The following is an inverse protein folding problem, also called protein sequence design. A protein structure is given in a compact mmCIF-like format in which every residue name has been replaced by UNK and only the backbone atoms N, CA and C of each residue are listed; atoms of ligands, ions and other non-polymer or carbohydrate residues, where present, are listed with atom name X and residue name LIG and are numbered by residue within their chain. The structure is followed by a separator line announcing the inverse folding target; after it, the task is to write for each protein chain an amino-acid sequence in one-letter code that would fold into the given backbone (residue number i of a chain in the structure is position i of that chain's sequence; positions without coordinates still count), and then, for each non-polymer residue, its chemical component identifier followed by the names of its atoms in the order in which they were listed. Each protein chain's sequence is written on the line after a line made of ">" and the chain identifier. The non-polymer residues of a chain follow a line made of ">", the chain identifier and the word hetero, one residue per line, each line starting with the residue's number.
data_IF_462651776924
#
_entry.id   IF_462651776924
#
_cell.length_a   1.000
_cell.length_b   1.000
_cell.length_c   1.000
_cell.angle_alpha   90.00
_cell.angle_beta   90.00
_cell.angle_gamma   90.00
#
_symmetry.space_group_name_H-M   'P 1'
#
loop_
_entity.id
_entity.type
_entity.pdbx_description
1 polymer ?
#
# COMPACT_ATOMS: atom_id res chain seq x y z
N UNK A 1 0.40 -7.05 16.17
CA UNK A 1 -0.07 -6.88 17.71
C UNK A 1 -1.49 -5.76 17.48
N UNK A 2 -1.55 -4.39 17.47
CA UNK A 2 -2.72 -4.34 17.89
C UNK A 2 -4.37 -4.72 17.62
N UNK A 3 -4.25 -5.70 16.89
CA UNK A 3 -5.58 -6.66 16.61
C UNK A 3 -5.54 -7.27 17.62
N UNK A 4 -4.90 -8.46 18.50
CA UNK A 4 -4.92 -9.33 18.94
C UNK A 4 -4.82 -8.58 20.69
N UNK A 5 -4.07 -7.90 20.63
CA UNK A 5 -4.21 -7.11 22.18
C UNK A 5 -5.69 -6.54 22.35
N UNK A 6 -6.65 -5.89 21.31
CA UNK A 6 -7.92 -5.30 21.32
C UNK A 6 -8.72 -6.70 21.36
N UNK A 7 -8.43 -8.17 21.25
CA UNK A 7 -9.25 -9.08 21.23
C UNK A 7 -10.05 -9.05 19.97
N UNK A 8 -9.73 -8.14 18.94
CA UNK A 8 -10.37 -8.18 17.35
C UNK A 8 -9.56 -9.73 16.61
N UNK A 9 -9.07 -10.19 17.21
CA UNK A 9 -8.72 -11.82 16.01
C UNK A 9 -9.75 -13.21 16.48
N UNK A 10 -9.77 -13.61 15.38
CA UNK A 10 -10.80 -14.54 15.32
C UNK A 10 -10.10 -15.67 15.75
N UNK A 11 -10.58 -16.38 16.96
CA UNK A 11 -9.38 -18.25 17.36
C UNK A 11 -8.98 -18.77 16.06
N UNK A 12 -8.29 -18.64 15.52
CA UNK A 12 -7.50 -19.84 14.42
C UNK A 12 -6.83 -19.05 13.42
N UNK A 13 -7.05 -17.72 13.46
CA UNK A 13 -6.01 -17.41 12.20
C UNK A 13 -5.13 -16.22 13.01
N UNK A 14 -4.33 -16.10 13.82
CA UNK A 14 -3.52 -15.51 14.58
C UNK A 14 -2.61 -14.63 13.97
N UNK A 15 -2.87 -14.86 12.18
CA UNK A 15 -1.32 -14.22 11.62
C UNK A 15 -1.74 -13.18 10.69
N UNK A 16 -2.50 -12.95 10.44
CA UNK A 16 -3.35 -11.53 9.57
C UNK A 16 -3.17 -10.12 10.39
N UNK A 17 -2.97 -9.30 9.71
CA UNK A 17 -2.94 -7.94 10.25
C UNK A 17 -4.29 -7.52 10.28
N UNK A 18 -4.67 -7.24 9.59
CA UNK A 18 -6.44 -7.18 9.70
C UNK A 18 -7.25 -8.03 9.98
N UNK A 19 -8.06 -7.71 11.00
CA UNK A 19 -9.48 -8.62 11.40
C UNK A 19 -10.16 -9.36 10.36
N UNK A 20 -9.92 -10.77 10.61
CA UNK A 20 -10.98 -11.09 9.78
C UNK A 20 -12.68 -11.21 10.00
N UNK A 21 -13.21 -9.82 10.77
CA UNK A 21 -14.46 -10.06 10.95
C UNK A 21 -15.05 -8.49 10.53
N UNK A 22 -16.15 -8.03 9.88
CA UNK A 22 -16.45 -6.75 9.32
C UNK A 22 -16.49 -5.96 10.43
N UNK A 23 -16.68 -6.32 12.03
CA UNK A 23 -16.82 -5.19 13.22
C UNK A 23 -15.29 -5.07 13.52
N UNK A 24 -14.43 -6.34 13.28
CA UNK A 24 -12.76 -6.09 13.57
C UNK A 24 -12.42 -4.93 12.64
N UNK A 25 -12.81 -5.32 11.62
CA UNK A 25 -12.17 -3.88 10.28
C UNK A 25 -12.94 -2.66 10.48
N UNK A 26 -14.37 -2.95 10.58
CA UNK A 26 -14.73 -1.09 11.38
C UNK A 26 -13.96 -0.14 12.95
N UNK A 27 -13.73 -1.65 13.29
CA UNK A 27 -13.21 -1.01 14.41
C UNK A 27 -11.97 -0.43 14.68
N UNK A 28 -10.76 -1.27 13.86
CA UNK A 28 -9.44 -0.76 13.27
C UNK A 28 -9.19 0.23 12.76
N UNK A 29 -10.28 0.28 11.98
CA UNK A 29 -10.17 1.44 10.50
C UNK A 29 -10.85 2.49 11.26
N UNK A 30 -11.43 2.68 12.30
CA UNK A 30 -12.07 3.64 13.66
C UNK A 30 -10.83 4.48 13.70
N UNK A 31 -10.20 3.35 14.84
CA UNK A 31 -8.73 3.78 15.66
C UNK A 31 -7.78 4.03 14.97
N UNK A 32 -7.09 3.52 13.74
CA UNK A 32 -6.11 3.65 12.77
C UNK A 32 -6.39 5.54 12.45
N UNK A 33 -8.05 5.51 11.59
CA UNK A 33 -8.10 6.75 10.98
C UNK A 33 -7.79 8.24 12.12
N UNK A 34 -8.43 7.45 12.98
CA UNK A 34 -8.08 8.65 14.56
C UNK A 34 -6.79 9.02 14.90
N UNK A 35 -6.12 7.74 14.90
CA UNK A 35 -5.04 8.40 15.61
C UNK A 35 -4.19 8.76 14.43
N UNK A 36 -4.27 8.22 13.27
CA UNK A 36 -3.68 9.07 11.66
C UNK A 36 -3.89 10.32 12.14
N UNK A 37 -5.04 10.66 12.06
CA UNK A 37 -5.73 12.11 11.78
C UNK A 37 -5.49 13.12 12.58
N UNK A 38 -5.22 12.46 14.21
CA UNK A 38 -4.90 13.12 15.20
C UNK A 38 -2.74 13.41 15.28
N UNK A 39 -2.24 12.69 14.59
CA UNK A 39 -1.03 12.83 14.47
C UNK A 39 -0.29 13.29 13.28
N UNK A 40 -0.96 13.03 12.23
CA UNK A 40 -0.70 13.71 11.02
C UNK A 40 -1.64 15.23 10.90
N UNK A 41 -2.16 15.46 11.60
CA UNK A 41 -3.05 16.62 12.08
C UNK A 41 -2.07 17.66 12.46
N UNK A 42 -1.97 17.16 13.72
CA UNK A 42 -0.76 17.95 15.04
C UNK A 42 0.63 17.90 13.90
N UNK A 43 1.44 17.47 13.39
CA UNK A 43 2.41 17.36 12.28
C UNK A 43 2.55 18.29 11.18
N UNK A 44 1.30 18.49 10.53
CA UNK A 44 0.28 19.27 9.47
C UNK A 44 0.75 21.08 10.41
N UNK A 45 0.04 21.06 11.12
CA UNK A 45 0.05 21.68 12.22
C UNK A 45 1.21 22.86 12.28
N UNK A 46 1.89 22.08 13.11
CA UNK A 46 3.45 22.68 13.59
C UNK A 46 4.36 22.66 12.19
N UNK A 47 3.85 21.78 11.45
CA UNK A 47 4.92 22.21 9.96
C UNK A 47 4.34 22.98 9.05
N UNK A 48 3.04 23.80 9.36
CA UNK A 48 2.22 24.61 8.82
C UNK A 48 2.52 24.39 7.31
N UNK A 49 1.93 23.33 7.52
CA UNK A 49 1.65 22.62 5.48
C UNK A 49 0.66 23.33 4.65
N UNK A 50 1.17 23.90 3.48
CA UNK A 50 -0.15 24.23 2.77
C UNK A 50 -0.43 23.08 1.80
N UNK A 51 -1.69 23.52 1.18
CA UNK A 51 -2.33 22.47 1.01
C UNK A 51 -1.74 21.67 -0.66
N UNK A 52 -1.09 23.14 -0.97
CA UNK A 52 -0.30 22.87 -2.44
C UNK A 52 0.97 22.02 -1.80
N UNK A 53 1.47 21.49 -1.06
CA UNK A 53 2.53 20.79 -0.82
C UNK A 53 2.18 19.50 -0.36
N UNK A 54 0.62 19.31 -0.23
CA UNK A 54 0.11 18.03 0.03
C UNK A 54 -0.68 17.25 -1.46
N UNK A 55 -0.12 18.53 -2.51
CA UNK A 55 -0.46 18.09 -3.74
C UNK A 55 -2.32 17.97 -3.00
N UNK A 56 -3.11 18.77 -2.68
CA UNK A 56 -4.49 18.23 -2.29
C UNK A 56 -5.30 19.59 -3.32
N UNK A 57 -4.61 20.48 -3.96
CA UNK A 57 -5.13 21.59 -4.77
C UNK A 57 -5.56 21.22 -6.33
N UNK A 58 -5.28 20.07 -6.76
CA UNK A 58 -5.59 19.64 -7.99
C UNK A 58 -6.89 19.18 -7.87
N UNK A 59 -8.07 19.35 -8.62
CA UNK A 59 -9.24 18.76 -8.35
C UNK A 59 -9.34 17.40 -9.35
N UNK A 60 -10.06 16.50 -8.73
CA UNK A 60 -10.85 15.02 -9.31
C UNK A 60 -11.39 15.65 -10.46
N UNK A 61 -11.05 15.27 -11.52
CA UNK A 61 -12.00 15.02 -12.73
C UNK A 61 -12.51 13.97 -13.51
N UNK A 62 -13.11 14.37 -14.53
CA UNK A 62 -14.00 12.55 -14.95
C UNK A 62 -12.57 11.59 -15.41
N UNK A 63 -11.87 12.33 -15.97
CA UNK A 63 -10.92 11.48 -16.65
C UNK A 63 -9.34 10.64 -15.46
N UNK A 64 -9.74 11.24 -14.70
CA UNK A 64 -9.04 11.09 -13.19
C UNK A 64 -9.19 9.43 -12.94
N UNK A 65 -10.57 8.80 -13.03
CA UNK A 65 -10.76 7.17 -12.52
C UNK A 65 -10.22 6.67 -13.92
N UNK A 66 -10.62 6.66 -15.30
CA UNK A 66 -10.03 5.78 -16.24
C UNK A 66 -8.54 6.34 -15.99
N UNK A 67 -7.64 7.08 -15.77
CA UNK A 67 -6.32 7.22 -15.61
C UNK A 67 -5.80 6.89 -14.18
N UNK A 68 -6.43 6.55 -13.24
CA UNK A 68 -6.05 6.16 -12.11
C UNK A 68 -5.80 4.42 -12.13
N UNK A 69 -6.96 4.32 -13.07
CA UNK A 69 -7.74 2.16 -13.44
C UNK A 69 -6.49 2.48 -13.94
N UNK A 70 -5.89 3.09 -15.23
CA UNK A 70 -4.66 2.89 -15.88
C UNK A 70 -3.36 2.79 -15.52
N UNK A 71 -3.18 3.63 -14.44
CA UNK A 71 -1.90 3.11 -13.49
C UNK A 71 -1.96 1.93 -12.76
N UNK A 72 -3.56 1.77 -12.05
CA UNK A 72 -3.26 1.00 -11.41
C UNK A 72 -2.46 -0.42 -12.06
N UNK A 73 -3.34 -0.54 -13.18
CA UNK A 73 -3.07 -2.11 -14.07
C UNK A 73 -1.26 -1.45 -14.32
N UNK A 74 -0.71 -0.46 -14.69
CA UNK A 74 0.71 -0.37 -14.99
C UNK A 74 1.65 -0.34 -13.94
N UNK A 75 0.81 -0.35 -12.63
CA UNK A 75 1.88 -0.48 -11.38
C UNK A 75 1.72 -2.02 -11.36
N UNK A 76 0.88 -2.87 -11.13
CA UNK A 76 0.71 -4.50 -11.37
C UNK A 76 1.78 -5.62 -12.46
N UNK A 77 1.38 -4.67 -13.61
CA UNK A 77 2.49 -5.21 -14.50
C UNK A 77 3.76 -4.91 -14.63
N UNK A 78 4.12 -3.56 -14.02
CA UNK A 78 5.21 -2.96 -13.77
C UNK A 78 6.21 -4.50 -12.61
N UNK A 79 5.42 -3.89 -11.24
CA UNK A 79 5.86 -5.06 -10.26
C UNK A 79 6.02 -6.88 -10.40
N UNK A 80 4.97 -6.84 -11.38
CA UNK A 80 5.04 -8.39 -11.88
C UNK A 80 6.06 -8.52 -13.01
N UNK A 81 6.47 -8.07 -13.71
CA UNK A 81 7.87 -7.66 -14.51
C UNK A 81 9.30 -7.55 -13.63
N UNK A 82 9.01 -6.92 -12.86
CA UNK A 82 10.18 -6.87 -11.51
C UNK A 82 10.75 -8.18 -10.88
N UNK A 83 9.13 -8.40 -10.14
CA UNK A 83 9.27 -9.87 -9.53
C UNK A 83 10.05 -11.00 -10.37
N UNK A 84 9.07 -11.14 -11.84
CA UNK A 84 9.58 -11.66 -12.98
C UNK A 84 11.40 -12.09 -13.27
N UNK A 85 11.96 -10.36 -13.38
CA UNK A 85 12.92 -10.45 -14.12
C UNK A 85 13.70 -10.62 -12.94
N UNK A 86 13.82 -10.19 -11.67
CA UNK A 86 14.35 -10.86 -10.26
C UNK A 86 14.80 -12.07 -10.12
N UNK A 87 13.85 -12.52 -10.73
CA UNK A 87 13.63 -14.25 -10.55
C UNK A 87 14.70 -15.02 -11.51
N UNK A 88 14.65 -14.27 -12.59
CA UNK A 88 15.29 -14.93 -13.84
C UNK A 88 16.75 -14.46 -13.49
N UNK A 89 17.54 -13.09 -13.46
CA UNK A 89 18.33 -12.96 -12.82
C UNK A 89 19.10 -13.60 -11.68
N UNK A 90 17.90 -14.22 -10.92
CA UNK A 90 18.38 -15.06 -9.60
C UNK A 90 18.72 -16.57 -10.22
N UNK A 91 18.23 -17.25 -10.93
CA UNK A 91 18.25 -18.20 -11.68
C UNK A 91 19.55 -18.23 -12.83
N UNK A 92 19.65 -17.00 -13.65
CA UNK A 92 21.22 -17.42 -14.01
C UNK A 92 22.42 -17.48 -13.21
N UNK A 93 22.28 -16.26 -12.27
CA UNK A 93 23.52 -16.32 -11.12
C UNK A 93 23.60 -17.90 -10.20
N UNK A 94 22.79 -18.26 -10.30
CA UNK A 94 22.60 -19.33 -9.48
C UNK A 94 22.85 -20.83 -10.47
N UNK A 95 23.02 -20.82 -11.50
CA UNK A 95 22.96 -21.54 -11.93
C UNK A 95 21.59 -22.81 -12.17
N UNK A 96 20.95 -22.57 -11.08
CA UNK A 96 20.00 -23.40 -10.27
C UNK A 96 18.78 -23.48 -10.82
N UNK A 97 18.28 -24.26 -11.52
CA UNK A 97 16.04 -23.75 -11.22
C UNK A 97 16.14 -23.42 -9.43
N UNK A 98 15.16 -22.67 -9.69
CA UNK A 98 14.43 -21.71 -7.95
C UNK A 98 13.28 -23.15 -8.43
N UNK A 99 13.23 -23.87 -7.27
CA UNK A 99 12.88 -24.69 -6.93
C UNK A 99 11.30 -24.52 -6.00
N UNK A 100 11.57 -23.32 -5.04
CA UNK A 100 10.78 -22.75 -4.04
C UNK A 100 10.20 -21.40 -4.09
N UNK A 101 9.24 -21.46 -5.12
CA UNK A 101 8.48 -20.58 -5.27
C UNK A 101 7.96 -19.54 -4.48
N UNK A 102 7.50 -20.11 -3.45
CA UNK A 102 7.04 -19.96 -2.23
C UNK A 102 7.24 -18.75 -1.76
N UNK A 103 8.57 -19.29 -0.95
CA UNK A 103 9.79 -17.86 -0.47
C UNK A 103 9.83 -16.79 -1.50
N UNK A 104 9.74 -16.69 -2.83
CA UNK A 104 9.50 -15.66 -3.20
C UNK A 104 8.42 -14.85 -3.87
N UNK A 105 7.65 -15.41 -3.04
CA UNK A 105 6.20 -14.20 -3.36
C UNK A 105 6.05 -13.47 -2.18
N UNK A 106 5.09 -12.08 -2.16
CA UNK A 106 4.89 -11.94 -1.05
C UNK A 106 3.56 -12.34 -0.29
N UNK A 107 3.99 -12.81 1.06
CA UNK A 107 3.06 -13.30 1.76
C UNK A 107 1.59 -12.59 2.51
N UNK A 108 0.62 -12.05 1.44
CA UNK A 108 -0.20 -11.27 1.30
C UNK A 108 -1.16 -12.04 2.70
N UNK A 109 -1.31 -13.42 2.74
CA UNK A 109 -2.21 -13.63 4.03
C UNK A 109 -1.71 -13.33 5.50
N UNK A 110 -0.21 -12.55 5.27
CA UNK A 110 -0.14 -12.16 6.65
C UNK A 110 -0.63 -10.62 7.03
N UNK A 111 -1.85 -10.26 5.84
CA UNK A 111 -2.15 -9.02 5.80
C UNK A 111 -3.77 -9.23 6.12
N UNK A 112 -4.35 -9.90 5.08
CA UNK A 112 -5.68 -10.12 5.16
C UNK A 112 -6.48 -11.85 5.51
N UNK A 113 -7.11 -11.78 6.37
CA UNK A 113 -7.73 -13.46 6.45
C UNK A 113 -8.45 -13.22 4.78
N UNK A 114 -7.42 -14.64 3.83
CA UNK A 114 -8.41 -14.78 2.87
C UNK A 114 -9.71 -15.61 2.82
N UNK A 115 -10.34 -16.11 3.79
CA UNK A 115 -11.03 -16.59 4.21
C UNK A 115 -12.62 -15.67 4.38
N UNK A 116 -12.10 -14.63 5.39
CA UNK A 116 -13.24 -13.56 5.33
C UNK A 116 -13.25 -12.71 4.28
N UNK A 117 -12.79 -13.13 3.20
CA UNK A 117 -13.10 -12.43 1.91
C UNK A 117 -14.37 -13.44 0.96
N UNK A 118 -14.64 -14.08 1.54
CA UNK A 118 -16.14 -15.17 0.92
C UNK A 118 -17.18 -14.49 1.65
N UNK A 119 -17.22 -13.90 2.49
CA UNK A 119 -18.18 -12.71 3.25
C UNK A 119 -18.55 -11.66 2.60
N UNK A 120 -19.97 -11.04 1.92
CA UNK A 120 -19.96 -10.13 0.80
C UNK A 120 -19.94 -8.76 1.31
N UNK A 121 -19.95 -8.61 2.56
CA UNK A 121 -19.96 -7.45 3.40
C UNK A 121 -18.41 -6.95 3.71
N UNK A 122 -17.94 -8.26 4.67
CA UNK A 122 -16.39 -7.85 4.28
C UNK A 122 -16.09 -7.46 3.18
N UNK A 123 -15.76 -8.16 2.00
CA UNK A 123 -15.29 -7.65 0.76
C UNK A 123 -15.60 -6.53 0.45
N UNK A 124 -16.72 -6.21 0.41
CA UNK A 124 -16.96 -4.39 -0.26
C UNK A 124 -16.40 -3.77 1.36
N UNK A 125 -16.37 -3.62 2.12
CA UNK A 125 -15.61 -3.37 3.36
C UNK A 125 -13.76 -3.16 2.57
N UNK A 126 -13.67 -4.07 2.22
CA UNK A 126 -12.20 -4.01 1.71
C UNK A 126 -11.99 -3.50 -0.01
N UNK A 127 -12.84 -3.25 -0.42
CA UNK A 127 -13.06 -2.93 -1.39
C UNK A 127 -13.22 -1.45 -1.37
N UNK A 128 -13.97 -0.96 -0.33
CA UNK A 128 -14.22 0.86 -0.76
C UNK A 128 -13.38 1.01 0.79
N UNK A 129 -13.51 1.25 1.80
CA UNK A 129 -13.07 1.40 3.11
C UNK A 129 -11.54 1.41 3.17
N UNK A 130 -11.56 0.28 3.02
CA UNK A 130 -9.59 -0.22 3.60
C UNK A 130 -8.87 0.10 2.25
N UNK A 131 -9.33 -0.29 1.09
CA UNK A 131 -8.62 0.36 -0.35
C UNK A 131 -8.49 1.73 -0.50
N UNK A 132 -9.79 2.22 -0.28
CA UNK A 132 -9.28 4.22 -0.73
C UNK A 132 -9.35 5.03 0.53
N UNK A 133 -9.69 4.65 1.43
CA UNK A 133 -9.44 5.57 2.55
C UNK A 133 -8.54 4.87 3.60
N UNK A 134 -8.15 3.63 4.11
CA UNK A 134 -6.90 3.55 5.22
C UNK A 134 -5.99 3.27 4.33
N UNK A 135 -5.95 2.81 3.24
CA UNK A 135 -4.72 2.42 2.30
C UNK A 135 -4.27 3.82 1.48
N UNK A 136 -5.14 3.72 1.03
CA UNK A 136 -5.58 4.99 -0.49
C UNK A 136 -5.55 6.47 -0.25
N UNK A 137 -6.24 6.87 1.23
CA UNK A 137 -6.12 8.31 1.23
C UNK A 137 -5.25 8.90 2.39
N UNK A 138 -4.96 7.65 3.40
CA UNK A 138 -3.95 7.95 4.74
C UNK A 138 -2.60 7.60 4.41
N UNK A 139 -2.46 6.32 3.27
CA UNK A 139 -1.25 6.51 2.78
C UNK A 139 -0.28 7.32 2.26
N UNK A 140 -0.99 7.73 1.15
CA UNK A 140 -1.03 9.04 0.25
C UNK A 140 -0.37 10.24 0.52
N UNK A 141 -1.50 10.45 1.56
CA UNK A 141 -1.66 11.77 2.40
C UNK A 141 -0.01 11.74 3.37
N UNK A 142 -0.06 10.46 4.49
CA UNK A 142 1.67 10.41 4.64
C UNK A 142 2.47 10.35 3.53
N UNK A 143 2.88 9.91 2.95
CA UNK A 143 3.66 9.96 1.64
C UNK A 143 3.98 11.52 1.15
N UNK A 144 2.88 12.15 0.97
CA UNK A 144 3.06 13.61 0.31
C UNK A 144 3.57 13.91 1.80
N UNK A 145 3.00 14.44 2.96
CA UNK A 145 3.43 15.13 3.84
C UNK A 145 5.04 14.19 4.41
N UNK A 146 5.50 13.37 4.44
CA UNK A 146 6.76 13.24 4.44
C UNK A 146 7.54 13.44 3.46
N UNK A 147 7.27 13.61 2.22
CA UNK A 147 8.02 13.83 0.85
C UNK A 147 8.29 15.69 0.98
N UNK A 148 6.84 16.22 1.67
CA UNK A 148 7.46 17.79 1.82
C UNK A 148 7.85 17.98 3.27
N UNK A 149 7.71 17.13 4.25
CA UNK A 149 8.70 17.75 5.50
C UNK A 149 10.00 16.99 5.22
N UNK A 150 10.43 16.35 4.46
CA UNK A 150 12.30 15.97 4.04
C UNK A 150 12.26 17.48 3.27
N UNK A 151 12.14 17.77 2.61
CA UNK A 151 12.33 19.44 1.76
C UNK A 151 12.38 20.24 2.33
N UNK A 152 11.42 20.60 3.46
CA UNK A 152 11.61 21.54 4.76
C UNK A 152 13.16 20.81 5.71
N UNK A 153 13.35 19.97 6.50
CA UNK A 153 14.73 19.29 7.77
C UNK A 153 16.06 19.98 6.92
N UNK A 154 15.84 19.07 5.31
CA UNK A 154 17.37 19.05 4.51
C UNK A 154 17.54 19.66 3.60
N UNK A 155 16.68 20.75 3.32
CA UNK A 155 16.97 21.30 1.53
C UNK A 155 17.96 21.40 0.20
N UNK A 156 19.05 21.41 0.89
CA UNK A 156 20.19 20.81 0.76
C UNK A 156 20.25 19.52 0.04
N UNK A 157 19.37 18.10 0.68
CA UNK A 157 19.24 17.16 -0.13
C UNK A 157 17.86 17.43 -0.89
N UNK A 158 17.12 17.68 -0.81
CA UNK A 158 15.29 17.18 -1.00
C UNK A 158 14.67 18.50 -1.40
N UNK A 159 15.26 19.68 -1.51
CA UNK A 159 14.99 20.58 -1.81
C UNK A 159 15.14 21.06 -3.99
N UNK A 160 14.52 22.28 -3.87
CA UNK A 160 14.51 22.57 -5.66
C UNK A 160 13.86 21.41 -5.99
N UNK A 161 14.01 21.63 -7.66
CA UNK A 161 13.23 20.92 -8.52
C UNK A 161 12.92 19.68 -8.95
N UNK A 162 14.25 18.76 -8.39
CA UNK A 162 14.31 17.48 -8.23
C UNK A 162 14.02 16.86 -6.87
N UNK A 163 14.10 17.88 -5.89
CA UNK A 163 14.34 17.26 -4.19
C UNK A 163 12.92 16.26 -4.47
N UNK A 164 11.67 16.75 -4.51
CA UNK A 164 10.65 15.73 -4.17
C UNK A 164 10.59 14.24 -4.74
N UNK A 165 11.36 14.35 -5.87
CA UNK A 165 11.99 12.53 -6.65
C UNK A 165 13.23 11.81 -5.88
N UNK A 166 13.72 12.74 -5.03
CA UNK A 166 15.29 12.28 -4.21
C UNK A 166 14.53 11.66 -3.05
N UNK A 167 13.49 12.39 -2.40
CA UNK A 167 12.72 12.21 -1.35
C UNK A 167 12.04 11.20 -1.57
N UNK A 168 11.44 11.06 -2.56
CA UNK A 168 10.44 9.69 -2.74
C UNK A 168 11.32 8.24 -2.33
N UNK A 169 12.44 8.32 -2.72
CA UNK A 169 13.30 7.41 -2.50
C UNK A 169 13.16 7.11 -0.99
N UNK A 170 13.88 7.87 -0.03
CA UNK A 170 14.17 6.93 1.55
C UNK A 170 12.49 6.49 1.85
N UNK A 171 11.21 7.92 1.33
CA UNK A 171 9.34 7.43 1.70
C UNK A 171 9.43 6.02 1.23
N UNK A 172 9.46 5.56 0.16
CA UNK A 172 9.02 4.72 -0.75
C UNK A 172 9.78 3.56 0.30
N UNK A 173 10.93 3.52 0.55
CA UNK A 173 11.67 2.12 1.16
C UNK A 173 11.05 1.75 2.91
N UNK A 174 10.90 3.54 3.55
CA UNK A 174 10.09 3.36 5.19
C UNK A 174 8.97 2.62 4.48
N UNK A 175 7.75 2.93 3.17
CA UNK A 175 6.81 2.31 3.86
C UNK A 175 6.88 1.02 3.00
N UNK A 176 7.63 0.43 2.10
CA UNK A 176 8.07 -1.36 2.40
C UNK A 176 8.29 -1.92 3.33
N UNK A 177 9.20 -0.79 4.14
CA UNK A 177 9.64 -1.48 5.45
C UNK A 177 8.03 -1.65 6.65
N UNK A 178 7.22 -0.84 6.26
CA UNK A 178 5.96 -0.86 7.27
C UNK A 178 5.21 -2.25 6.73
N UNK A 179 5.49 -2.93 5.72
CA UNK A 179 5.07 -4.43 4.96
C UNK A 179 5.85 -5.30 5.40
N UNK A 180 6.54 -5.22 6.33
CA UNK A 180 8.06 -6.41 6.65
C UNK A 180 6.94 -7.74 6.58
N UNK A 181 5.87 -7.75 7.54
CA UNK A 181 5.15 -9.25 7.67
C UNK A 181 4.64 -9.86 6.29
N UNK A 182 4.92 -9.21 5.20
CA UNK A 182 4.74 -9.95 3.90
C UNK A 182 6.03 -10.37 3.79
N UNK A 183 7.35 -10.56 4.24
CA UNK A 183 8.18 -11.03 4.07
C UNK A 183 8.98 -9.92 3.65
N UNK A 184 10.71 -10.41 2.74
CA UNK A 184 11.25 -9.86 2.10
C UNK A 184 10.69 -9.58 0.75
N UNK A 185 10.27 -10.33 -0.20
CA UNK A 185 9.84 -10.30 -1.36
C UNK A 185 8.70 -8.79 -1.05
N UNK A 186 7.98 -9.05 0.04
CA UNK A 186 7.11 -8.31 0.22
C UNK A 186 7.50 -6.60 0.65
N UNK A 187 8.54 -6.42 1.10
CA UNK A 187 8.52 -5.42 1.19
C UNK A 187 9.70 -4.87 0.21
N UNK A 188 10.42 -5.32 -0.85
CA UNK A 188 10.63 -5.29 -2.20
C UNK A 188 9.41 -4.52 -3.28
N UNK A 189 8.48 -5.57 -3.39
CA UNK A 189 7.57 -5.11 -4.25
C UNK A 189 6.74 -3.99 -3.49
N UNK A 190 6.86 -3.63 -2.48
CA UNK A 190 6.05 -2.51 -1.73
C UNK A 190 6.67 -0.95 -1.70
N UNK A 191 7.55 -1.33 -1.69
CA UNK A 191 8.83 -0.52 -2.11
C UNK A 191 8.76 -0.14 -3.37
N UNK A 192 8.89 -0.78 -4.18
CA UNK A 192 8.60 -0.57 -5.70
C UNK A 192 6.78 0.22 -6.18
N UNK A 193 5.59 -0.60 -5.53
CA UNK A 193 4.31 0.38 -5.51
C UNK A 193 4.32 1.77 -4.98
N UNK A 194 5.45 1.67 -3.77
CA UNK A 194 5.61 3.37 -2.76
C UNK A 194 6.37 4.50 -4.31
N UNK A 195 6.97 4.08 -4.71
CA UNK A 195 7.99 4.48 -5.60
C UNK A 195 6.88 4.98 -6.91
N UNK A 196 6.38 4.10 -7.08
CA UNK A 196 5.21 3.74 -8.49
C UNK A 196 4.12 4.43 -8.29
N UNK A 197 3.50 5.00 -6.73
CA UNK A 197 2.32 5.87 -6.03
C UNK A 197 2.93 7.31 -5.78
N UNK A 198 4.21 7.27 -5.71
CA UNK A 198 4.65 8.65 -5.18
C UNK A 198 5.50 9.39 -6.91
N UNK A 199 5.25 8.50 -7.49
CA UNK A 199 5.38 8.59 -8.86
C UNK A 199 4.71 9.88 -9.80
N UNK A 200 3.48 8.79 -9.59
CA UNK A 200 2.11 9.15 -10.25
C UNK A 200 1.59 10.78 -9.27
N UNK A 201 1.88 11.01 -8.14
CA UNK A 201 1.74 12.06 -7.21
C UNK A 201 2.61 12.82 -7.42
N UNK A 202 3.89 12.61 -7.85
CA UNK A 202 4.52 14.06 -8.44
C UNK A 202 4.73 13.84 -9.92
N UNK A 203 4.18 13.08 -10.47
CA UNK A 203 4.02 13.58 -12.10
C UNK A 203 2.91 14.65 -12.45
N UNK A 204 1.82 13.90 -11.67
CA UNK A 204 0.22 14.68 -12.03
C UNK A 204 0.14 15.96 -11.24
N UNK A 205 1.03 16.12 -10.05
CA UNK A 205 0.84 16.95 -8.80
C UNK A 205 -0.80 17.24 -8.16
N UNK A 206 -1.43 15.34 -7.91
CA UNK A 206 -2.24 15.88 -7.55
C UNK A 206 -2.85 14.62 -6.20
N UNK A 207 -2.94 14.43 -5.58
CA UNK A 207 -2.82 13.21 -4.31
C UNK A 207 -4.47 12.90 -4.42
N UNK A 208 -5.65 13.34 -4.80
CA UNK A 208 -6.34 12.55 -4.80
C UNK A 208 -6.53 11.51 -6.34
N UNK A 209 -5.39 11.80 -7.18
CA UNK A 209 -5.26 11.03 -8.33
C UNK A 209 -4.33 9.46 -7.70
N UNK A 210 -3.29 9.90 -6.99
CA UNK A 210 -2.84 8.84 -6.25
C UNK A 210 -3.14 7.99 -5.28
N UNK A 211 -4.46 8.90 -4.36
CA UNK A 211 -5.72 7.97 -3.76
C UNK A 211 -6.35 6.80 -5.26
N UNK A 212 -6.90 7.50 -5.92
CA UNK A 212 -7.68 6.94 -6.64
C UNK A 212 -6.83 5.61 -7.54
N UNK A 213 -5.55 5.78 -7.81
CA UNK A 213 -4.43 4.62 -8.28
C UNK A 213 -4.07 3.45 -7.30
N UNK A 214 -4.32 3.77 -6.39
CA UNK A 214 -3.97 3.49 -5.04
C UNK A 214 -4.90 2.20 -4.72
N UNK A 215 -6.21 3.32 -4.44
CA UNK A 215 -7.18 2.33 -3.90
C UNK A 215 -7.56 1.17 -5.28
N UNK A 216 -7.44 1.77 -6.36
CA UNK A 216 -7.95 0.73 -7.34
C UNK A 216 -6.72 -0.48 -7.37
N UNK A 217 -5.72 -0.61 -7.59
CA UNK A 217 -4.65 -1.61 -6.83
C UNK A 217 -5.38 -2.11 -5.49
N UNK A 218 -5.64 -2.11 -4.60
CA UNK A 218 -5.81 -2.33 -3.49
C UNK A 218 -7.20 -3.31 -3.34
N UNK A 219 -8.11 -3.05 -4.48
CA UNK A 219 -9.54 -3.04 -4.61
C UNK A 219 -9.27 -4.10 -5.10
N UNK A 220 -8.77 -4.03 -6.37
CA UNK A 220 -8.90 -5.27 -7.63
C UNK A 220 -8.34 -6.62 -7.15
N UNK A 221 -6.54 -6.45 -6.48
CA UNK A 221 -5.88 -6.74 -5.34
C UNK A 221 -7.09 -7.95 -4.41
N UNK A 222 -8.09 -7.62 -3.54
CA UNK A 222 -8.70 -8.58 -2.55
C UNK A 222 -9.98 -8.54 -3.57
N UNK A 223 -10.31 -8.44 -4.85
CA UNK A 223 -11.38 -9.08 -5.64
C UNK A 223 -10.59 -10.11 -6.36
N UNK A 224 -9.29 -10.04 -6.43
CA UNK A 224 -9.04 -11.24 -7.52
C UNK A 224 -8.61 -12.92 -5.90
N UNK A 225 -8.22 -12.11 -4.85
CA UNK A 225 -7.52 -12.96 -4.11
C UNK A 225 -8.01 -13.99 -4.02
N UNK A 226 -9.39 -13.87 -3.31
CA UNK A 226 -10.34 -15.37 -3.18
C UNK A 226 -10.59 -15.77 -4.88
N UNK A 227 -9.99 -16.16 -6.07
CA UNK A 227 -9.85 -16.82 -6.82
C UNK A 227 -8.61 -16.97 -6.96
N UNK A 228 -7.52 -16.34 -7.15
CA UNK A 228 -6.21 -16.66 -6.93
C UNK A 228 -6.26 -17.97 -5.50
N UNK A 229 -6.23 -17.68 -4.32
CA UNK A 229 -6.34 -18.74 -3.36
C UNK A 229 -7.01 -20.25 -4.00
N UNK A 230 -8.18 -20.42 -4.93
CA UNK A 230 -8.47 -21.43 -5.24
C UNK A 230 -7.23 -22.39 -6.06
N UNK A 231 -6.61 -21.41 -6.77
CA UNK A 231 -5.68 -22.11 -7.39
C UNK A 231 -3.92 -22.33 -7.00
N UNK A 232 -3.98 -21.62 -6.07
CA UNK A 232 -2.52 -21.73 -4.85
C UNK A 232 -3.72 -22.45 -3.62
N UNK A 233 -3.18 -23.79 -3.40
CA UNK A 233 -4.18 -24.43 -1.84
C UNK A 233 -3.47 -23.94 -0.41
N UNK A 234 -1.66 -23.48 -1.16
CA UNK A 234 -1.30 -23.00 0.63
C UNK A 234 -1.33 -21.19 1.06
N UNK A 235 -2.53 -20.62 0.37
CA UNK A 235 -2.78 -19.15 0.28
C UNK A 235 -4.20 -19.83 0.87
N UNK A 236 -4.72 -20.81 1.46
CA UNK A 236 -5.79 -21.33 2.25
C UNK A 236 -5.73 -21.97 3.38
N UNK A 237 -4.51 -22.71 3.22
CA UNK A 237 -3.84 -22.89 4.57
C UNK A 237 -3.72 -22.39 5.74
N UNK A 238 -4.34 -22.28 7.27
CA UNK A 238 -4.46 -21.73 8.77
C UNK A 238 -2.95 -21.35 8.89
#
# INVERSE_FOLDING_TARGET
>A
MLPALLGLSREGTDSAILPGTVRGVLLLCGIELTLFTAAFGLAAWLARFRWAELYLTTPIRWWSWPRAIAWSIALRVGIGMLLAGSLGVAQLVRGKPITDLDSLRPKVEAMVDVAALQDPLYLALMLTLVSFVLAGLREELWRAGMIALLGRLAPGWFGGRWGPWFALIPVAILFGLGHTPQGWVGVAATTGIGLGLGAILLFHRSLPEAVLAHGFFNATTFALLPWIAHLIPKLQAP
#
